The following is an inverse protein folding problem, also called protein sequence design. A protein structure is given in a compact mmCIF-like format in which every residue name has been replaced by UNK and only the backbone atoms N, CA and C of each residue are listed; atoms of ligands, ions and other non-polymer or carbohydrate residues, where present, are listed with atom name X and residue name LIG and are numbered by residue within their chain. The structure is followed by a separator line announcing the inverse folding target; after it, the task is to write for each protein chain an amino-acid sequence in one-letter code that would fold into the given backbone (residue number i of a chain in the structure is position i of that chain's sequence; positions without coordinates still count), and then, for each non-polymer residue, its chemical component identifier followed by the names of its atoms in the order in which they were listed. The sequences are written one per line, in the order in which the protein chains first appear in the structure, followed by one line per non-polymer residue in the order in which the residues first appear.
data_IF_870591178368
#
_entry.id   IF_870591178368
#
_cell.length_a   1.000
_cell.length_b   1.000
_cell.length_c   1.000
_cell.angle_alpha   90.00
_cell.angle_beta   90.00
_cell.angle_gamma   90.00
#
_symmetry.space_group_name_H-M   'P 1'
#
loop_
_entity.id
_entity.type
_entity.pdbx_description
1 polymer ?
#
# COMPACT_ATOMS: atom_id res chain seq x y z
N UNK A 1 10.32 -38.29 4.84
CA UNK A 1 9.69 -37.26 5.82
C UNK A 1 10.99 -36.59 6.60
N UNK A 2 10.63 -35.36 7.09
CA UNK A 2 9.94 -33.91 6.52
C UNK A 2 10.87 -33.01 6.13
N UNK A 3 10.16 -32.37 4.94
CA UNK A 3 10.67 -31.41 4.28
C UNK A 3 9.78 -30.09 4.46
N UNK A 4 9.29 -30.03 5.64
CA UNK A 4 8.39 -29.27 6.41
C UNK A 4 9.28 -28.13 7.06
N UNK A 5 9.61 -27.36 6.16
CA UNK A 5 10.23 -25.98 7.61
C UNK A 5 11.39 -25.30 6.34
N UNK A 6 10.39 -24.79 5.17
CA UNK A 6 10.65 -23.63 4.40
C UNK A 6 9.95 -22.28 5.66
N UNK A 7 9.89 -21.33 6.29
CA UNK A 7 9.30 -20.55 6.81
C UNK A 7 9.13 -19.72 5.33
N UNK A 8 7.58 -19.96 5.37
CA UNK A 8 6.88 -18.91 4.35
C UNK A 8 6.96 -17.87 4.42
N UNK A 9 7.82 -16.99 3.39
CA UNK A 9 7.62 -15.44 4.08
C UNK A 9 6.63 -14.70 4.81
N UNK A 10 6.79 -13.88 5.70
CA UNK A 10 5.59 -12.91 6.79
C UNK A 10 5.68 -11.93 5.55
N UNK A 11 5.31 -12.33 4.71
CA UNK A 11 4.55 -11.20 3.32
C UNK A 11 3.51 -10.81 3.32
N UNK A 12 3.07 -9.36 4.12
CA UNK A 12 2.13 -8.78 4.46
C UNK A 12 0.63 -9.69 2.99
N UNK A 13 -0.50 -9.73 3.54
CA UNK A 13 -1.19 -10.49 2.62
C UNK A 13 -1.87 -8.93 2.27
N UNK A 14 -1.46 -8.61 0.85
CA UNK A 14 -1.91 -8.01 -0.13
C UNK A 14 -3.09 -7.94 -0.49
N UNK A 15 -4.55 -7.17 -1.00
CA UNK A 15 -5.77 -7.12 -1.63
C UNK A 15 -5.44 -7.35 -3.05
N UNK A 16 -6.29 -8.17 -3.74
CA UNK A 16 -6.73 -7.64 -4.83
C UNK A 16 -6.77 -6.27 -5.24
N UNK A 17 -6.31 -6.35 -7.04
CA UNK A 17 -6.86 -5.21 -7.41
C UNK A 17 -8.16 -4.37 -7.57
N UNK A 18 -8.82 -5.85 -8.51
CA UNK A 18 -10.18 -5.39 -8.45
C UNK A 18 -10.57 -5.47 -7.28
N UNK A 19 -10.76 -6.13 -5.75
CA UNK A 19 -11.28 -6.06 -4.98
C UNK A 19 -11.36 -4.69 -4.30
N UNK A 20 -10.05 -4.01 -4.45
CA UNK A 20 -9.88 -2.67 -3.64
C UNK A 20 -10.52 -1.62 -5.17
N UNK A 21 -10.42 -1.75 -5.68
CA UNK A 21 -11.39 -0.66 -7.21
C UNK A 21 -12.61 -0.93 -6.98
N UNK A 22 -13.12 -2.04 -6.72
CA UNK A 22 -14.89 -2.03 -6.80
C UNK A 22 -15.43 -1.84 -5.50
N UNK A 23 -14.72 -2.64 -4.43
CA UNK A 23 -15.71 -2.52 -3.08
C UNK A 23 -15.00 -1.83 -2.16
N UNK A 24 -13.62 -1.34 -2.10
CA UNK A 24 -13.35 -0.54 -0.72
C UNK A 24 -14.02 1.36 -0.93
N UNK A 25 -14.53 0.95 -0.20
CA UNK A 25 -14.85 2.31 -0.07
C UNK A 25 -13.94 2.96 1.26
N UNK A 26 -14.23 4.49 1.25
CA UNK A 26 -13.16 5.45 2.15
C UNK A 26 -12.62 4.64 4.00
N UNK A 27 -14.21 4.23 4.64
CA UNK A 27 -13.28 3.20 5.65
C UNK A 27 -12.53 1.77 5.46
N UNK A 28 -12.26 1.25 3.92
CA UNK A 28 -12.21 -0.03 3.91
C UNK A 28 -9.79 0.58 4.07
N UNK A 29 -10.31 1.83 2.54
CA UNK A 29 -9.01 2.00 2.89
C UNK A 29 -7.93 2.66 3.88
N UNK A 30 -8.33 3.63 4.91
CA UNK A 30 -8.25 4.02 6.31
C UNK A 30 -7.81 2.82 7.01
N UNK A 31 -8.40 1.41 7.38
CA UNK A 31 -8.51 0.73 7.81
C UNK A 31 -7.58 -0.35 6.98
N UNK A 32 -7.11 -0.08 5.97
CA UNK A 32 -5.92 -1.24 5.49
C UNK A 32 -4.44 -0.28 5.40
N UNK A 33 -4.32 0.99 5.69
CA UNK A 33 -3.36 1.39 5.91
C UNK A 33 -2.61 1.59 7.52
N UNK A 34 -3.50 1.05 8.19
CA UNK A 34 -3.49 1.23 9.71
C UNK A 34 -3.07 -0.51 10.11
N UNK A 35 -3.11 -1.52 9.02
CA UNK A 35 -2.73 -2.69 9.11
C UNK A 35 -0.97 -2.38 9.54
N UNK A 36 -0.61 -2.92 10.34
CA UNK A 36 0.81 -3.56 11.34
C UNK A 36 1.65 -4.24 10.39
N UNK A 37 1.10 -4.91 10.27
CA UNK A 37 2.12 -6.02 8.81
C UNK A 37 2.34 -4.80 7.90
N UNK A 38 1.77 -4.18 7.31
CA UNK A 38 2.37 -2.96 6.54
C UNK A 38 3.67 -2.49 6.68
N UNK A 39 4.15 -2.33 7.52
CA UNK A 39 5.12 -1.41 8.38
C UNK A 39 5.28 -0.03 7.72
N UNK A 40 3.89 0.64 7.58
CA UNK A 40 3.92 2.12 6.78
C UNK A 40 4.51 3.03 7.55
N UNK A 41 5.04 3.14 8.90
CA UNK A 41 5.43 3.71 9.90
C UNK A 41 4.57 4.92 9.92
N UNK A 42 3.09 4.68 9.88
CA UNK A 42 2.15 6.24 9.64
C UNK A 42 1.86 6.36 11.12
N UNK A 43 1.63 7.60 11.61
CA UNK A 43 0.92 8.17 12.56
C UNK A 43 -0.66 8.47 12.32
N UNK A 44 -1.26 8.74 13.57
CA UNK A 44 -2.40 9.42 13.44
C UNK A 44 -2.53 10.35 12.86
N UNK A 45 -2.09 11.77 12.65
CA UNK A 45 -1.66 12.76 12.16
C UNK A 45 -2.07 12.58 10.19
N UNK A 46 -0.82 11.33 10.26
CA UNK A 46 -0.96 10.93 8.85
C UNK A 46 -2.50 10.53 8.45
N UNK A 47 -2.81 9.19 9.02
CA UNK A 47 -4.16 8.83 8.66
C UNK A 47 -5.27 9.67 8.57
N UNK A 48 -5.48 10.98 9.72
CA UNK A 48 -6.43 12.27 9.29
C UNK A 48 -6.31 12.99 8.32
N UNK A 49 -5.12 12.98 7.70
CA UNK A 49 -4.54 13.60 6.13
C UNK A 49 -5.59 13.03 5.37
N UNK A 50 -5.09 11.34 4.84
CA UNK A 50 -5.79 10.79 3.98
C UNK A 50 -7.08 10.69 4.43
N UNK A 51 -7.93 10.10 5.59
CA UNK A 51 -8.96 10.38 6.03
C UNK A 51 -10.40 11.50 5.56
N UNK A 52 -9.43 12.61 5.79
CA UNK A 52 -9.98 14.14 5.32
C UNK A 52 -10.41 14.18 3.85
N UNK A 53 -9.41 13.65 2.75
CA UNK A 53 -9.38 13.74 1.52
C UNK A 53 -10.63 12.88 0.98
N UNK A 54 -11.36 11.88 1.80
CA UNK A 54 -12.08 10.86 1.69
C UNK A 54 -12.07 9.86 0.28
N UNK A 55 -10.86 9.33 0.04
CA UNK A 55 -10.32 8.74 -0.89
C UNK A 55 -10.82 7.32 -1.19
N UNK A 56 -11.73 6.61 -2.01
CA UNK A 56 -12.45 5.53 -1.92
C UNK A 56 -11.44 4.43 -2.92
N UNK A 57 -11.50 3.33 -3.25
CA UNK A 57 -10.40 2.27 -3.48
C UNK A 57 -9.61 2.54 -4.90
N UNK A 58 -11.06 2.63 -6.00
CA UNK A 58 -10.29 3.37 -7.24
C UNK A 58 -9.20 4.50 -7.08
N UNK A 59 -9.42 5.32 -6.50
CA UNK A 59 -8.79 6.45 -6.46
C UNK A 59 -7.10 6.50 -5.68
N UNK A 60 -7.85 5.59 -4.26
CA UNK A 60 -6.32 4.72 -3.97
C UNK A 60 -5.57 4.09 -4.35
N UNK A 61 -6.09 3.36 -5.37
CA UNK A 61 -5.10 3.40 -6.55
C UNK A 61 -4.24 3.60 -7.80
N UNK A 62 -4.93 5.14 -7.34
CA UNK A 62 -4.25 6.29 -8.58
C UNK A 62 -3.43 6.93 -8.13
N UNK A 63 -3.09 7.28 -6.22
CA UNK A 63 -2.59 7.61 -5.61
C UNK A 63 -0.96 7.92 -5.94
N UNK A 64 -0.09 8.95 -5.93
CA UNK A 64 1.36 9.02 -6.49
C UNK A 64 1.50 10.15 -4.73
N UNK A 65 2.76 9.81 -5.06
CA UNK A 65 3.60 10.87 -4.15
C UNK A 65 3.67 12.33 -3.93
N UNK A 66 3.39 12.45 -5.46
CA UNK A 66 3.05 13.99 -5.59
C UNK A 66 1.80 14.56 -5.24
N UNK A 67 0.98 13.83 -5.24
CA UNK A 67 -0.69 14.03 -4.61
C UNK A 67 -0.39 14.16 -2.99
N UNK A 68 -0.05 13.19 -2.62
CA UNK A 68 0.44 12.51 -1.13
C UNK A 68 0.93 13.67 -0.63
N UNK A 69 2.19 14.35 -1.15
CA UNK A 69 2.69 15.58 -0.43
C UNK A 69 1.88 16.81 -0.68
N UNK A 70 1.39 16.72 -1.94
CA UNK A 70 0.01 17.80 -2.05
C UNK A 70 -1.07 18.10 -1.36
N UNK A 71 -1.57 16.99 -0.26
CA UNK A 71 -2.30 16.60 0.77
C UNK A 71 -1.82 17.04 2.18
N UNK A 72 -0.70 17.32 1.78
CA UNK A 72 0.50 17.38 3.13
C UNK A 72 0.99 16.16 4.33
N UNK A 73 1.08 15.19 3.45
CA UNK A 73 1.95 14.40 4.03
C UNK A 73 3.08 14.29 3.75
N UNK A 74 3.96 14.17 4.94
CA UNK A 74 5.26 14.20 4.74
C UNK A 74 5.85 13.10 3.85
N UNK A 75 7.36 13.29 3.16
CA UNK A 75 8.18 12.58 2.43
C UNK A 75 7.88 11.50 2.96
N UNK A 76 8.21 10.67 4.40
CA UNK A 76 8.10 9.09 4.58
C UNK A 76 6.80 8.93 4.27
N UNK A 77 5.68 9.07 5.36
CA UNK A 77 4.58 8.57 5.03
C UNK A 77 4.31 8.42 3.50
N UNK A 78 4.36 9.78 2.79
CA UNK A 78 3.64 10.02 1.08
C UNK A 78 4.89 8.81 0.20
N UNK A 79 5.91 8.30 0.57
CA UNK A 79 6.91 7.33 -0.21
C UNK A 79 6.38 6.13 0.05
N UNK A 80 5.89 5.84 1.14
CA UNK A 80 5.29 4.09 1.41
C UNK A 80 4.19 3.85 1.21
N UNK A 81 3.28 4.77 1.39
CA UNK A 81 1.82 4.77 0.53
C UNK A 81 2.01 4.48 -1.07
N UNK A 82 2.85 5.07 -1.69
CA UNK A 82 3.24 5.05 -2.93
C UNK A 82 3.62 3.90 -3.52
N UNK A 83 4.30 3.35 -2.47
CA UNK A 83 4.86 1.75 -2.88
C UNK A 83 4.37 1.05 -2.91
N UNK A 84 3.06 0.96 -1.48
CA UNK A 84 2.50 0.20 -1.59
C UNK A 84 1.23 -0.34 -2.63
N UNK A 85 0.90 1.10 -3.03
CA UNK A 85 -0.43 1.41 -3.92
C UNK A 85 0.48 0.42 -5.41
N UNK A 86 1.57 0.43 -5.53
CA UNK A 86 2.48 -0.07 -6.96
C UNK A 86 2.38 -1.56 -6.59
N UNK A 87 2.77 -1.56 -5.41
CA UNK A 87 3.04 -3.33 -4.89
C UNK A 87 1.94 -4.03 -5.13
N UNK A 88 0.49 -2.95 -4.88
CA UNK A 88 -0.91 -4.06 -4.96
C UNK A 88 -1.13 -3.94 -6.55
N UNK A 89 -0.83 -3.34 -7.09
CA UNK A 89 -0.62 -3.23 -8.44
C UNK A 89 0.11 -4.12 -9.58
N UNK A 90 1.14 -4.59 -9.02
CA UNK A 90 1.94 -5.83 -9.15
C UNK A 90 3.15 -4.52 -10.53
N UNK A 91 2.85 -3.57 -9.97
CA UNK A 91 4.28 -2.55 -10.79
C UNK A 91 5.43 -2.49 -10.68
N UNK A 92 5.60 -3.46 -9.63
CA UNK A 92 7.27 -3.84 -9.59
C UNK A 92 8.38 -4.31 -10.03
N UNK A 93 8.98 -3.35 -10.94
CA UNK A 93 9.81 -3.96 -11.92
C UNK A 93 10.62 -5.36 -11.20
N UNK A 94 10.42 -6.40 -11.41
CA UNK A 94 11.18 -7.51 -11.14
C UNK A 94 12.53 -7.10 -11.70
N UNK A 95 13.95 -7.32 -11.21
CA UNK A 95 15.01 -7.77 -11.13
C UNK A 95 14.94 -8.30 -12.50
N UNK A 96 15.16 -7.79 -13.47
CA UNK A 96 15.56 -8.81 -14.98
C UNK A 96 16.70 -8.83 -15.03
N UNK A 97 17.37 -10.66 -14.84
CA UNK A 97 18.13 -11.28 -14.59
C UNK A 97 18.57 -11.04 -16.25
N UNK A 98 19.68 -10.10 -16.34
CA UNK A 98 20.08 -9.71 -17.34
C UNK A 98 21.69 -10.42 -17.81
N UNK A 99 21.68 -11.85 -17.38
CA UNK A 99 22.84 -12.66 -17.61
C UNK A 99 23.36 -12.21 -19.17
N UNK A 100 24.44 -11.74 -19.28
CA UNK A 100 25.50 -11.22 -20.80
C UNK A 100 25.95 -12.25 -20.32
#
# INVERSE_FOLDING_TARGET
MDRENEPMSETAILPLVDVVKKEWKKDNVITFLQRKDLNLDLDDEDIEIIRSKKIGGKAFLSLTKEELLSYGLQPGPAIAIAELVKEIKGEQEQPVATGK
#
